data_IF_248954248760
#
_entry.id   IF_248954248760
#
_cell.length_a   1.000
_cell.length_b   1.000
_cell.length_c   1.000
_cell.angle_alpha   90.00
_cell.angle_beta   90.00
_cell.angle_gamma   90.00
#
_symmetry.space_group_name_H-M   'P 1'
#
loop_
_entity.id
_entity.type
_entity.pdbx_description
1 polymer ?
#
# COMPACT_ATOMS: atom_id res chain seq x y z
N UNK A 1 -14.53 -2.67 -5.27
CA UNK A 1 -15.05 -1.12 -5.83
C UNK A 1 -13.72 -0.53 -4.93
N UNK A 2 -13.62 0.82 -5.45
CA UNK A 2 -12.32 1.90 -4.79
C UNK A 2 -12.98 3.04 -4.76
N UNK A 3 -13.18 3.47 -3.98
CA UNK A 3 -14.07 5.10 -3.38
C UNK A 3 -13.32 5.61 -2.78
N UNK A 4 -12.21 6.59 -3.24
CA UNK A 4 -11.69 7.65 -1.94
C UNK A 4 -12.29 8.13 -0.78
N UNK A 5 -13.57 8.28 -1.21
CA UNK A 5 -14.79 9.26 -0.43
C UNK A 5 -16.04 9.15 -1.04
N UNK A 6 -17.04 8.28 -0.10
CA UNK A 6 -17.95 7.94 -0.59
C UNK A 6 -19.14 8.97 0.26
N UNK A 7 -20.07 9.45 -1.16
CA UNK A 7 -21.30 10.44 -0.31
C UNK A 7 -22.34 9.46 0.54
N UNK A 8 -22.50 9.74 2.12
CA UNK A 8 -23.66 8.97 2.86
C UNK A 8 -24.86 8.77 2.17
N UNK A 9 -25.34 9.55 1.06
CA UNK A 9 -26.47 8.84 0.41
C UNK A 9 -26.09 7.48 -0.68
N UNK A 10 -25.08 7.07 -0.62
CA UNK A 10 -24.56 5.91 -1.59
C UNK A 10 -23.92 5.08 -0.57
N UNK A 11 -24.21 4.66 0.55
CA UNK A 11 -23.79 4.14 1.51
C UNK A 11 -23.96 2.88 1.19
N UNK A 12 -25.03 2.61 1.04
CA UNK A 12 -25.55 1.25 0.27
C UNK A 12 -24.49 0.39 -0.01
N UNK A 13 -23.05 1.15 -1.22
CA UNK A 13 -22.29 0.17 -1.69
C UNK A 13 -21.62 -0.33 -0.39
N UNK A 14 -21.33 -0.49 0.91
CA UNK A 14 -20.53 -1.14 1.98
C UNK A 14 -21.02 -2.60 2.27
N UNK A 15 -22.32 -2.88 1.49
CA UNK A 15 -23.18 -4.19 1.59
C UNK A 15 -22.71 -4.71 0.03
N UNK A 16 -21.83 -4.34 -0.53
CA UNK A 16 -21.65 -4.94 -1.89
C UNK A 16 -20.70 -6.57 -1.64
N UNK A 17 -21.24 -7.44 -2.49
CA UNK A 17 -20.90 -8.53 -2.08
C UNK A 17 -19.62 -9.31 -2.68
N UNK A 18 -18.91 -8.08 -3.04
CA UNK A 18 -17.37 -7.78 -3.80
C UNK A 18 -16.56 -7.33 -2.90
N UNK A 19 -14.86 -7.65 -2.96
CA UNK A 19 -14.28 -6.65 -2.05
C UNK A 19 -13.92 -5.63 -2.28
N UNK A 20 -14.05 -4.56 -1.40
CA UNK A 20 -14.08 -2.68 -1.64
C UNK A 20 -12.81 -2.29 -0.62
N UNK A 21 -12.56 -1.22 -0.78
CA UNK A 21 -12.11 -0.03 0.01
C UNK A 21 -12.50 1.33 -0.61
N UNK A 22 -13.16 1.81 0.72
CA UNK A 22 -14.23 2.53 0.57
C UNK A 22 -13.90 3.59 1.94
N UNK A 23 -13.77 5.05 1.38
CA UNK A 23 -13.46 6.10 2.27
C UNK A 23 -14.79 6.82 3.00
N UNK A 24 -15.51 6.61 4.14
CA UNK A 24 -16.26 7.21 4.72
C UNK A 24 -15.77 8.57 6.00
N UNK A 25 -16.57 9.72 5.56
CA UNK A 25 -16.85 10.26 6.50
C UNK A 25 -17.29 9.85 7.67
N UNK A 26 -16.77 10.35 9.49
CA UNK A 26 -17.09 9.66 10.73
C UNK A 26 -18.31 10.13 11.05
N UNK A 27 -19.22 11.30 10.49
CA UNK A 27 -20.47 10.82 10.83
C UNK A 27 -21.44 9.64 9.70
N UNK A 28 -21.33 8.70 9.24
CA UNK A 28 -21.82 7.80 8.71
C UNK A 28 -21.81 6.74 10.18
N UNK A 29 -20.86 7.14 11.15
CA UNK A 29 -21.29 6.26 11.84
C UNK A 29 -22.39 6.46 13.12
N UNK A 30 -22.52 7.90 13.15
CA UNK A 30 -23.68 8.63 13.75
C UNK A 30 -24.96 8.03 13.87
N UNK A 31 -25.03 7.65 12.25
CA UNK A 31 -26.38 7.17 11.50
C UNK A 31 -26.57 5.70 11.52
N UNK A 32 -25.82 4.85 10.75
CA UNK A 32 -25.56 3.32 10.62
C UNK A 32 -24.41 2.45 11.15
N UNK A 33 -25.23 1.62 11.60
CA UNK A 33 -24.39 0.57 11.77
C UNK A 33 -23.07 -0.36 10.69
N UNK A 34 -22.06 0.06 10.59
CA UNK A 34 -21.32 -1.20 9.25
C UNK A 34 -21.93 -2.33 9.10
N UNK A 35 -21.65 -3.29 8.19
CA UNK A 35 -22.17 -4.24 7.93
C UNK A 35 -21.13 -5.17 8.78
N UNK A 36 -21.84 -6.24 8.85
CA UNK A 36 -20.81 -7.39 9.91
C UNK A 36 -19.67 -7.93 9.23
N UNK A 37 -19.94 -7.92 8.10
CA UNK A 37 -18.75 -8.55 7.43
C UNK A 37 -17.57 -7.54 6.98
N UNK A 38 -17.48 -6.32 7.15
CA UNK A 38 -16.14 -5.16 7.12
C UNK A 38 -15.70 -5.09 7.87
N UNK A 39 -14.38 -4.69 7.59
CA UNK A 39 -13.14 -4.18 8.79
C UNK A 39 -13.44 -2.44 8.67
N UNK A 40 -13.58 -1.70 9.82
CA UNK A 40 -12.92 -0.35 9.60
C UNK A 40 -11.74 0.24 10.15
N UNK A 41 -11.22 1.00 9.32
CA UNK A 41 -10.03 1.57 10.17
C UNK A 41 -10.27 3.16 10.22
N UNK A 42 -10.22 3.79 11.48
CA UNK A 42 -10.65 4.37 11.83
C UNK A 42 -9.18 5.58 12.08
N UNK A 43 -9.08 6.58 11.48
CA UNK A 43 -8.05 6.86 11.16
C UNK A 43 -7.70 8.01 12.33
N UNK A 44 -9.26 8.72 12.76
CA UNK A 44 -8.91 9.73 13.89
C UNK A 44 -8.75 8.95 15.51
N UNK A 45 -9.10 8.14 15.57
CA UNK A 45 -8.66 7.14 16.54
C UNK A 45 -7.40 6.22 16.59
N UNK A 46 -6.83 6.21 15.34
CA UNK A 46 -5.74 4.71 14.77
C UNK A 46 -6.28 3.64 15.79
N UNK A 47 -7.73 3.45 15.12
CA UNK A 47 -8.10 1.70 15.76
C UNK A 47 -8.55 1.21 14.33
N UNK A 48 -8.30 -0.11 14.54
CA UNK A 48 -9.08 -0.99 13.50
C UNK A 48 -10.53 -2.08 13.98
N UNK A 49 -11.39 -1.92 13.96
CA UNK A 49 -12.49 -2.81 13.76
C UNK A 49 -12.29 -4.20 12.59
N UNK A 50 -12.02 -4.96 13.05
CA UNK A 50 -12.19 -6.47 12.13
C UNK A 50 -13.35 -7.26 12.86
N UNK A 51 -14.03 -7.41 11.37
CA UNK A 51 -14.86 -8.29 11.01
C UNK A 51 -14.16 -9.92 12.29
N UNK A 52 -15.20 -10.16 12.78
CA UNK A 52 -14.78 -11.91 13.95
C UNK A 52 -14.30 -12.92 12.69
N UNK A 53 -14.21 -13.13 11.60
CA UNK A 53 -13.82 -14.12 10.52
C UNK A 53 -12.69 -14.19 10.15
N UNK A 54 -12.08 -13.00 10.18
CA UNK A 54 -10.96 -12.43 9.51
C UNK A 54 -9.86 -12.12 10.72
N UNK A 55 -10.33 -12.14 12.17
CA UNK A 55 -9.77 -11.68 13.45
C UNK A 55 -7.86 -12.90 12.85
N UNK A 56 -8.43 -14.00 12.47
CA UNK A 56 -7.08 -14.90 12.11
C UNK A 56 -6.12 -14.53 11.54
N UNK A 57 -6.08 -13.44 10.33
CA UNK A 57 -5.49 -12.63 9.65
C UNK A 57 -4.80 -11.50 10.02
N UNK A 58 -3.43 -11.82 10.32
CA UNK A 58 -2.32 -10.62 10.95
C UNK A 58 -1.45 -10.71 10.37
N UNK A 59 -0.74 -9.77 10.16
CA UNK A 59 0.67 -9.42 9.70
C UNK A 59 1.71 -10.43 9.76
N UNK A 60 1.38 -11.31 11.16
CA UNK A 60 2.32 -12.39 11.11
C UNK A 60 2.36 -13.82 10.21
N UNK A 61 1.26 -13.82 9.20
CA UNK A 61 1.23 -14.77 8.05
C UNK A 61 2.40 -14.14 7.24
N UNK A 62 2.58 -12.81 6.44
CA UNK A 62 4.21 -12.22 5.67
C UNK A 62 5.07 -13.00 6.10
N UNK A 63 6.32 -12.95 4.71
CA UNK A 63 7.54 -13.62 4.92
C UNK A 63 8.10 -12.95 5.55
N UNK A 64 8.83 -13.57 7.49
CA UNK A 64 9.00 -12.57 8.11
C UNK A 64 10.53 -11.64 8.12
N UNK A 65 11.49 -12.29 6.93
CA UNK A 65 12.18 -11.10 6.42
C UNK A 65 11.80 -10.21 6.02
N UNK A 66 11.36 -10.05 4.43
CA UNK A 66 10.59 -9.26 4.28
C UNK A 66 9.61 -7.84 5.40
N UNK A 67 8.71 -8.90 5.84
CA UNK A 67 7.89 -8.36 6.88
C UNK A 67 8.90 -7.19 7.83
N UNK A 68 9.85 -7.67 8.34
CA UNK A 68 10.74 -7.26 9.14
C UNK A 68 11.15 -5.84 8.94
N UNK A 69 11.97 -5.76 7.54
CA UNK A 69 12.78 -4.83 6.72
C UNK A 69 11.30 -3.93 6.62
N UNK A 70 10.06 -4.15 5.92
CA UNK A 70 9.13 -3.33 5.70
C UNK A 70 8.85 -2.66 6.96
N UNK A 71 8.64 -3.35 8.33
CA UNK A 71 8.35 -2.80 9.73
C UNK A 71 9.05 -1.55 10.26
N UNK A 72 10.96 -1.82 10.21
CA UNK A 72 11.82 -1.57 10.28
C UNK A 72 11.82 0.04 10.03
N UNK A 73 11.43 0.30 8.50
CA UNK A 73 11.71 1.49 7.65
C UNK A 73 10.45 2.71 8.41
N UNK A 74 9.26 1.71 8.11
CA UNK A 74 7.93 2.45 8.35
C UNK A 74 8.02 2.97 9.64
N UNK A 75 8.40 2.12 10.84
CA UNK A 75 8.79 2.85 11.96
C UNK A 75 9.75 3.72 12.51
N UNK A 76 11.02 3.73 11.39
CA UNK A 76 11.81 5.28 11.61
C UNK A 76 11.36 6.14 10.56
N UNK A 77 10.51 5.70 9.71
CA UNK A 77 9.76 7.04 8.81
C UNK A 77 8.95 7.78 9.96
N UNK A 78 7.69 6.99 10.55
CA UNK A 78 7.12 7.18 11.68
C UNK A 78 7.64 8.29 12.72
N UNK A 79 8.91 7.96 13.31
CA UNK A 79 9.23 8.31 14.21
C UNK A 79 9.85 9.96 13.78
N UNK A 80 10.68 10.07 12.33
CA UNK A 80 10.69 11.12 11.89
C UNK A 80 9.81 12.17 11.74
N UNK A 81 8.61 11.58 11.56
CA UNK A 81 7.33 12.31 11.17
C UNK A 81 6.95 12.92 12.57
N UNK A 82 7.09 12.12 13.61
CA UNK A 82 6.61 12.74 14.93
C UNK A 82 7.28 13.62 15.84
N UNK A 83 8.59 13.18 15.30
CA UNK A 83 9.64 14.36 16.23
C UNK A 83 9.78 15.72 15.10
N UNK A 84 9.19 15.42 14.14
CA UNK A 84 9.09 16.97 13.09
C UNK A 84 8.00 17.64 13.63
N UNK A 85 6.82 16.91 13.70
CA UNK A 85 5.23 17.51 14.31
C UNK A 85 5.36 18.17 15.63
N UNK A 86 6.17 18.01 16.74
CA UNK A 86 6.74 17.97 17.88
C UNK A 86 7.14 19.48 18.36
N UNK A 87 8.01 20.21 17.03
CA UNK A 87 9.13 21.02 16.77
C UNK A 87 7.74 22.11 15.83
N UNK A 88 7.09 22.02 15.55
CA UNK A 88 6.36 22.62 14.70
C UNK A 88 5.31 23.94 15.59
N UNK A 89 4.43 22.69 16.37
CA UNK A 89 3.91 23.39 17.38
C UNK A 89 4.25 24.82 18.32
N UNK A 90 5.22 25.08 18.38
CA UNK A 90 5.79 26.20 19.16
C UNK A 90 5.88 27.42 18.21
N UNK A 91 5.51 27.31 16.88
CA UNK A 91 6.10 28.37 15.88
C UNK A 91 4.55 28.34 14.39
N UNK A 92 3.56 27.67 14.83
CA UNK A 92 2.93 27.71 13.97
C UNK A 92 1.71 28.97 14.08
N UNK A 93 2.37 30.61 14.04
CA UNK A 93 1.29 31.44 13.57
C UNK A 93 1.90 32.16 12.08
N UNK A 94 1.92 32.00 11.18
CA UNK A 94 2.26 32.75 9.93
C UNK A 94 2.71 31.64 9.03
N UNK A 95 2.54 30.36 8.90
CA UNK A 95 3.04 30.42 7.01
C UNK A 95 2.21 29.66 6.09
N UNK A 96 1.28 29.86 5.34
CA UNK A 96 0.72 29.20 4.52
C UNK A 96 1.79 28.84 3.28
N UNK A 97 2.55 28.25 3.19
CA UNK A 97 3.75 27.69 1.62
C UNK A 97 3.50 26.38 1.65
N UNK A 98 3.08 26.21 0.76
CA UNK A 98 2.87 24.60 -0.10
C UNK A 98 4.31 23.72 0.01
N UNK A 99 4.98 24.16 0.88
CA UNK A 99 6.70 23.47 1.24
C UNK A 99 6.81 23.00 2.71
N UNK A 100 6.30 22.34 2.98
CA UNK A 100 5.99 22.00 4.55
C UNK A 100 7.52 21.43 4.47
N UNK A 101 8.75 22.04 4.73
CA UNK A 101 10.23 21.21 5.49
C UNK A 101 9.78 20.53 6.56
N UNK A 102 10.04 19.35 6.63
CA UNK A 102 9.88 19.01 7.98
C UNK A 102 11.13 19.40 8.93
N UNK A 103 11.03 19.51 9.98
CA UNK A 103 12.20 19.79 11.13
C UNK A 103 13.76 18.75 10.92
N UNK A 104 13.69 18.09 10.17
CA UNK A 104 14.81 16.82 9.61
C UNK A 104 15.23 17.55 8.34
N UNK A 105 15.13 18.45 7.69
CA UNK A 105 15.77 18.84 6.49
C UNK A 105 15.16 17.80 5.05
N UNK A 106 13.90 17.03 5.49
CA UNK A 106 13.61 16.14 4.66
C UNK A 106 12.17 16.58 3.86
N UNK A 107 11.85 17.04 2.65
CA UNK A 107 10.43 17.22 2.40
C UNK A 107 9.59 16.35 2.62
N UNK A 108 8.45 16.34 2.99
CA UNK A 108 7.67 15.65 2.76
C UNK A 108 7.15 14.70 2.57
N UNK A 109 7.30 15.46 0.68
CA UNK A 109 7.77 14.27 -0.61
C UNK A 109 8.76 12.86 -0.57
N UNK A 110 10.08 13.69 0.20
CA UNK A 110 10.72 12.49 0.23
C UNK A 110 10.34 11.30 1.28
N UNK A 111 10.04 11.69 2.09
CA UNK A 111 8.90 10.74 3.08
C UNK A 111 8.26 9.99 2.40
N UNK A 112 7.23 10.27 1.54
CA UNK A 112 6.28 10.12 0.67
C UNK A 112 6.80 8.69 -0.09
N UNK A 113 8.38 9.11 -1.43
CA UNK A 113 8.89 8.12 -1.86
C UNK A 113 9.60 7.10 -1.53
N UNK A 114 10.02 7.73 0.13
CA UNK A 114 10.64 6.43 0.85
C UNK A 114 9.34 5.48 1.52
N UNK A 115 8.20 5.71 1.80
CA UNK A 115 7.46 4.78 2.24
C UNK A 115 7.11 3.68 0.92
N UNK A 116 6.79 4.51 -0.46
CA UNK A 116 6.04 3.90 -1.90
C UNK A 116 7.63 2.81 -1.84
N UNK A 117 9.06 2.98 -2.00
CA UNK A 117 10.18 2.28 -2.18
C UNK A 117 10.34 1.04 -1.05
N UNK A 118 9.75 1.56 0.42
CA UNK A 118 9.87 0.51 0.80
C UNK A 118 8.47 -0.77 0.90
N UNK A 119 7.37 -0.52 0.19
CA UNK A 119 6.58 -1.10 -0.12
C UNK A 119 6.61 -1.86 -1.16
N UNK A 120 7.57 -1.09 -2.51
CA UNK A 120 8.10 -1.66 -3.73
C UNK A 120 9.37 -2.84 -3.43
N UNK A 121 10.11 -2.12 -2.51
CA UNK A 121 11.08 -3.26 -1.94
C UNK A 121 10.59 -4.59 -1.43
N UNK A 122 9.31 -4.34 -0.57
CA UNK A 122 8.98 -5.87 -0.39
C UNK A 122 7.94 -6.48 -1.41
N UNK A 123 7.15 -5.75 -2.16
CA UNK A 123 6.63 -6.62 -3.27
C UNK A 123 7.73 -7.49 -4.11
N UNK A 124 8.96 -6.67 -4.20
CA UNK A 124 9.86 -7.51 -5.54
C UNK A 124 10.39 -8.52 -4.08
N UNK A 125 10.77 -8.43 -2.89
CA UNK A 125 10.65 -9.40 -2.21
C UNK A 125 10.12 -11.07 -2.23
N UNK A 126 8.76 -10.69 -2.38
CA UNK A 126 7.52 -11.57 -2.11
C UNK A 126 7.00 -11.98 -3.23
N UNK A 127 7.40 -11.21 -4.69
CA UNK A 127 7.51 -11.85 -5.80
C UNK A 127 8.58 -12.18 -6.65
N UNK A 128 10.05 -11.97 -5.92
CA UNK A 128 11.16 -12.77 -6.65
C UNK A 128 10.70 -14.06 -7.59
N UNK A 129 11.75 -13.91 -8.61
CA UNK A 129 11.80 -14.93 -9.43
C UNK A 129 10.40 -15.41 -9.94
N UNK A 130 9.47 -14.99 -10.10
CA UNK A 130 8.13 -14.82 -10.39
C UNK A 130 8.12 -15.23 -11.90
N UNK A 131 8.79 -14.24 -12.70
CA UNK A 131 8.79 -14.94 -14.29
C UNK A 131 9.30 -15.95 -14.39
N UNK A 132 9.85 -17.21 -14.06
CA UNK A 132 10.31 -18.34 -14.08
C UNK A 132 9.29 -19.07 -14.04
N UNK A 133 8.36 -18.51 -13.56
CA UNK A 133 7.04 -19.13 -13.47
C UNK A 133 5.94 -18.93 -14.97
N UNK A 134 5.85 -17.98 -15.47
CA UNK A 134 4.67 -17.53 -16.60
C UNK A 134 5.40 -18.32 -17.13
N UNK A 135 4.15 -18.90 -18.19
CA UNK A 135 3.67 -19.81 -19.19
C UNK A 135 4.10 -19.03 -20.69
N UNK A 136 4.73 -18.98 -22.03
CA UNK A 136 4.43 -18.94 -22.88
C UNK A 136 2.88 -18.95 -23.38
N UNK A 137 2.67 -17.70 -23.98
CA UNK A 137 1.52 -17.54 -24.78
C UNK A 137 1.51 -18.11 -25.97
N UNK A 138 1.18 -19.48 -26.36
CA UNK A 138 1.24 -20.21 -27.59
C UNK A 138 -0.09 -20.14 -27.98
N UNK A 139 -1.38 -19.25 -28.04
CA UNK A 139 -2.35 -19.25 -28.74
C UNK A 139 -3.25 -18.21 -28.66
N UNK A 140 -3.60 -17.32 -29.48
CA UNK A 140 -4.53 -16.35 -29.39
C UNK A 140 -5.51 -16.17 -27.89
N UNK A 141 -5.46 -14.93 -27.83
CA UNK A 141 -5.96 -15.14 -26.06
C UNK A 141 -8.14 -15.18 -26.11
N UNK A 142 -8.57 -16.39 -25.80
CA UNK A 142 -10.12 -16.55 -25.09
C UNK A 142 -10.37 -16.82 -24.01
N UNK A 143 -11.32 -16.88 -23.38
CA UNK A 143 -11.15 -16.94 -22.22
C UNK A 143 -10.84 -17.82 -21.44
N UNK A 144 -10.15 -18.82 -21.84
CA UNK A 144 -9.72 -20.35 -21.50
C UNK A 144 -8.25 -19.77 -21.66
N UNK A 145 -7.70 -19.16 -22.29
CA UNK A 145 -6.42 -18.60 -22.70
C UNK A 145 -5.85 -17.67 -21.40
N UNK A 146 -7.15 -16.95 -20.94
CA UNK A 146 -6.95 -15.65 -20.23
C UNK A 146 -6.80 -16.39 -18.40
N UNK A 147 -7.15 -17.40 -18.18
CA UNK A 147 -6.85 -17.97 -16.83
C UNK A 147 -5.63 -17.83 -16.77
N UNK A 148 -6.05 -17.40 -15.12
CA UNK A 148 -4.05 -16.94 -14.88
C UNK A 148 -3.54 -18.56 -14.35
N UNK A 149 -4.41 -19.92 -14.44
CA UNK A 149 -3.71 -21.46 -14.32
C UNK A 149 -3.47 -21.32 -15.57
N UNK A 150 -3.54 -20.90 -16.73
CA UNK A 150 -3.04 -20.97 -18.34
C UNK A 150 -1.87 -20.63 -18.47
N UNK A 151 -1.83 -18.88 -17.49
CA UNK A 151 -1.14 -18.24 -18.01
C UNK A 151 0.03 -18.29 -16.95
N UNK A 152 0.27 -19.43 -15.76
CA UNK A 152 1.19 -19.38 -14.50
C UNK A 152 1.47 -20.44 -14.18
N UNK A 153 2.51 -21.11 -13.89
CA UNK A 153 2.72 -22.27 -13.11
C UNK A 153 2.70 -21.73 -11.59
N UNK A 154 1.50 -21.98 -10.60
CA UNK A 154 1.07 -21.93 -9.62
C UNK A 154 1.78 -23.07 -8.98
N UNK A 155 2.08 -23.67 -8.82
CA UNK A 155 2.17 -25.04 -8.64
C UNK A 155 3.84 -24.96 -8.17
N UNK A 156 4.18 -24.75 -9.53
CA UNK A 156 5.89 -24.73 -9.11
C UNK A 156 6.38 -23.37 -8.40
N UNK A 157 5.50 -22.38 -8.34
CA UNK A 157 5.83 -20.93 -7.34
C UNK A 157 5.93 -21.48 -6.31
N UNK A 158 4.82 -21.40 -5.54
CA UNK A 158 4.49 -22.07 -4.29
C UNK A 158 5.10 -23.03 -3.62
N UNK A 159 5.70 -23.89 -4.70
CA UNK A 159 6.74 -25.14 -4.16
C UNK A 159 7.99 -24.42 -3.86
N UNK A 160 8.50 -23.54 -4.86
CA UNK A 160 9.88 -22.90 -4.50
C UNK A 160 9.94 -22.07 -3.26
N UNK A 161 8.87 -21.66 -2.65
CA UNK A 161 8.88 -20.80 -1.26
C UNK A 161 8.94 -21.73 0.30
N UNK A 162 9.30 -20.54 0.73
CA UNK A 162 9.54 -21.36 2.29
C UNK A 162 8.30 -21.92 2.84
N UNK A 163 8.11 -22.92 3.20
CA UNK A 163 7.03 -23.85 4.05
C UNK A 163 6.38 -23.40 4.99
N UNK A 164 7.03 -22.70 5.88
CA UNK A 164 6.74 -21.19 6.75
C UNK A 164 5.36 -20.60 6.67
N UNK A 165 5.57 -20.26 5.25
CA UNK A 165 4.84 -18.79 4.49
C UNK A 165 4.20 -19.57 3.70
N UNK A 166 3.67 -20.77 3.45
CA UNK A 166 2.58 -21.47 2.34
C UNK A 166 1.61 -21.10 2.52
N UNK A 167 0.92 -20.49 3.69
CA UNK A 167 -0.47 -20.06 3.89
C UNK A 167 -0.94 -18.69 3.46
N UNK A 168 0.51 -18.00 3.17
CA UNK A 168 0.51 -16.32 3.16
C UNK A 168 0.58 -16.23 1.20
N UNK A 169 1.28 -17.43 0.75
CA UNK A 169 1.25 -16.98 -0.69
C UNK A 169 0.42 -18.18 -1.28
N UNK A 170 -0.55 -19.23 -0.69
CA UNK A 170 -1.56 -19.41 -0.75
C UNK A 170 -2.93 -18.58 -1.19
N UNK A 171 -2.95 -17.74 -0.45
CA UNK A 171 -4.15 -16.70 0.06
C UNK A 171 -3.77 -15.33 -0.84
N UNK A 172 -2.32 -14.89 -1.08
CA UNK A 172 -2.06 -13.96 -1.97
C UNK A 172 -1.99 -14.13 -3.23
N UNK A 173 -2.12 -15.62 -4.11
CA UNK A 173 -1.92 -16.02 -5.48
C UNK A 173 -3.66 -16.14 -6.07
N UNK A 174 -4.57 -16.25 -4.85
CA UNK A 174 -5.94 -16.35 -5.08
C UNK A 174 -6.47 -15.27 -5.19
N UNK A 175 -5.87 -13.96 -5.04
CA UNK A 175 -6.76 -12.38 -5.02
C UNK A 175 -6.74 -12.11 -6.58
N UNK A 176 -7.84 -11.63 -6.65
CA UNK A 176 -7.86 -11.03 -7.56
C UNK A 176 -6.32 -10.24 -8.67
N UNK A 177 -5.82 -9.14 -7.45
CA UNK A 177 -4.73 -8.65 -8.11
C UNK A 177 -3.42 -9.44 -7.82
N UNK A 178 -3.28 -10.58 -7.88
CA UNK A 178 -2.31 -11.09 -8.31
C UNK A 178 -2.95 -11.87 -9.67
N UNK A 179 -3.56 -12.35 -10.08
CA UNK A 179 -4.45 -12.80 -11.28
C UNK A 179 -4.62 -11.74 -12.18
N UNK A 180 -4.26 -10.56 -11.92
CA UNK A 180 -4.31 -9.53 -13.08
C UNK A 180 -3.04 -9.18 -13.45
N UNK A 181 -2.37 -9.21 -11.90
CA UNK A 181 -0.85 -8.86 -12.18
C UNK A 181 -0.11 -9.27 -13.50
N UNK A 182 -0.46 -11.13 -13.07
CA UNK A 182 -0.14 -12.25 -14.37
C UNK A 182 -0.96 -11.94 -15.64
N UNK A 183 -2.09 -11.44 -16.07
CA UNK A 183 -2.45 -11.04 -16.90
C UNK A 183 -1.66 -9.99 -17.33
N UNK A 184 -1.36 -8.86 -17.04
CA UNK A 184 -0.77 -7.86 -17.25
C UNK A 184 0.67 -8.09 -17.54
N UNK A 185 1.20 -9.01 -16.65
CA UNK A 185 2.63 -9.62 -17.28
C UNK A 185 2.76 -10.71 -18.55
N UNK A 186 1.40 -11.36 -19.25
CA UNK A 186 1.61 -11.99 -20.19
C UNK A 186 1.16 -11.38 -21.22
N UNK A 187 0.04 -10.43 -21.40
CA UNK A 187 -0.62 -9.74 -22.46
C UNK A 187 0.29 -8.44 -22.32
N UNK A 188 0.12 -7.65 -23.73
CA UNK A 188 0.86 -6.50 -24.08
C UNK A 188 -0.06 -5.10 -23.46
N UNK A 189 0.04 -4.25 -22.40
CA UNK A 189 -0.56 -3.56 -21.59
C UNK A 189 0.07 -2.57 -21.79
N UNK A 190 -0.71 -1.19 -21.72
CA UNK A 190 -0.28 0.53 -21.13
C UNK A 190 0.73 0.21 -20.47
N UNK A 191 0.78 -0.85 -19.10
CA UNK A 191 1.56 -0.73 -18.50
C UNK A 191 3.13 -1.86 -18.21
N UNK A 192 3.68 -1.77 -19.62
CA UNK A 192 4.37 -2.87 -20.03
C UNK A 192 5.78 -2.15 -19.64
N UNK A 193 5.87 -0.47 -19.33
CA UNK A 193 7.04 0.29 -18.28
C UNK A 193 7.12 -0.05 -17.29
N UNK A 194 6.21 0.18 -16.52
CA UNK A 194 6.33 -0.17 -15.20
C UNK A 194 6.04 -1.17 -14.62
N UNK A 195 6.29 -2.58 -15.42
CA UNK A 195 6.51 -3.93 -15.71
C UNK A 195 7.68 -3.79 -15.85
N UNK A 196 8.38 -3.58 -16.42
CA UNK A 196 9.57 -3.68 -16.78
C UNK A 196 11.14 -3.05 -15.50
N UNK A 197 10.33 -1.68 -15.31
CA UNK A 197 11.07 -1.28 -13.84
C UNK A 197 10.75 -2.24 -12.91
N UNK A 198 9.66 -2.77 -12.60
CA UNK A 198 8.86 -3.53 -11.48
C UNK A 198 10.06 -4.68 -11.65
N UNK A 199 10.54 -5.62 -12.99
CA UNK A 199 11.55 -6.54 -12.95
C UNK A 199 13.09 -5.82 -12.63
N UNK A 200 13.52 -4.99 -12.88
CA UNK A 200 14.81 -4.17 -12.62
C UNK A 200 14.66 -4.46 -11.48
N UNK A 201 13.56 -3.50 -10.75
CA UNK A 201 13.73 -3.70 -8.97
C UNK A 201 14.12 -5.12 -8.50
N UNK A 202 13.13 -6.19 -8.76
CA UNK A 202 13.71 -7.73 -8.32
C UNK A 202 15.13 -7.95 -8.26
N UNK A 203 15.35 -7.12 -9.78
CA UNK A 203 17.14 -7.83 -10.14
C UNK A 203 18.16 -7.62 -9.38
N UNK A 204 17.90 -5.92 -9.15
CA UNK A 204 18.31 -4.83 -8.12
C UNK A 204 18.52 -5.71 -7.25
N UNK A 205 17.07 -5.98 -6.43
CA UNK A 205 17.02 -6.85 -4.83
C UNK A 205 17.98 -7.70 -4.75
N UNK A 206 17.41 -8.68 -5.79
CA UNK A 206 18.55 -10.61 -5.34
C UNK A 206 19.88 -10.30 -5.55
N UNK A 207 20.49 -9.36 -6.48
CA UNK A 207 21.85 -9.50 -6.87
C UNK A 207 22.40 -8.73 -5.58
N UNK A 208 21.73 -7.54 -5.24
CA UNK A 208 22.50 -6.99 -3.29
C UNK A 208 23.01 -8.05 -2.70
N UNK A 209 21.18 -8.15 -2.50
CA UNK A 209 21.55 -9.70 -1.36
C UNK A 209 22.33 -10.98 -1.75
N UNK A 210 23.03 -11.32 -2.91
CA UNK A 210 24.07 -12.50 -3.37
C UNK A 210 25.56 -12.09 -2.86
N UNK A 211 25.67 -10.36 -3.22
CA UNK A 211 26.80 -9.41 -3.14
C UNK A 211 26.97 -9.62 -1.17
N UNK A 212 26.18 -8.89 -0.62
CA UNK A 212 25.91 -8.71 0.69
C UNK A 212 26.45 -10.35 1.67
N UNK A 213 25.71 -11.62 0.88
CA UNK A 213 26.01 -12.94 1.60
C UNK A 213 27.30 -13.71 1.36
N UNK A 214 28.04 -12.96 0.28
CA UNK A 214 29.58 -13.22 -0.30
C UNK A 214 30.31 -12.18 0.18
N UNK A 215 30.18 -11.31 1.36
CA UNK A 215 31.24 -10.74 2.31
C UNK A 215 32.21 -9.97 1.97
N UNK A 216 32.41 -9.69 0.59
CA UNK A 216 32.78 -8.41 -0.31
C UNK A 216 33.07 -7.30 0.84
N UNK A 217 33.89 -6.95 1.69
CA UNK A 217 34.29 -6.22 2.44
C UNK A 217 35.29 -5.09 1.46
N UNK A 218 34.97 -4.28 0.73
CA UNK A 218 35.35 -3.09 0.06
C UNK A 218 35.30 -1.84 0.86
N UNK A 219 35.61 -1.15 1.41
CA UNK A 219 35.79 0.07 1.92
C UNK A 219 34.84 0.82 1.68
N UNK A 220 34.09 1.46 2.82
CA UNK A 220 34.28 2.93 3.16
C UNK A 220 33.11 3.65 2.43
N UNK A 221 32.09 3.45 1.90
CA UNK A 221 30.82 4.33 2.14
C UNK A 221 29.72 3.21 2.16
N UNK A 222 28.91 3.72 3.46
CA UNK A 222 27.62 2.81 3.98
C UNK A 222 26.99 3.09 2.60
N UNK A 223 26.67 1.65 2.18
CA UNK A 223 25.85 1.06 1.25
C UNK A 223 24.38 2.07 1.31
N UNK A 224 24.05 3.04 0.86
CA UNK A 224 22.62 3.61 0.78
C UNK A 224 22.29 1.95 -0.02
N UNK A 225 21.25 1.30 0.34
CA UNK A 225 20.53 0.59 0.09
C UNK A 225 20.05 0.98 -1.46
N UNK A 226 20.85 0.49 -2.46
CA UNK A 226 20.27 0.77 -3.76
C UNK A 226 18.99 1.85 -4.20
N UNK A 227 19.09 3.02 -4.44
CA UNK A 227 17.38 4.00 -4.46
C UNK A 227 17.27 3.54 -5.36
N UNK A 228 16.06 2.91 -5.51
CA UNK A 228 14.90 2.40 -6.56
C UNK A 228 14.27 3.10 -7.12
N UNK A 229 13.83 3.65 -6.42
CA UNK A 229 13.01 5.71 -6.86
C UNK A 229 14.18 6.41 -6.46
N UNK A 230 14.13 7.17 -8.08
CA UNK A 230 14.80 8.10 -8.19
C UNK A 230 13.84 9.62 -7.70
N UNK A 231 14.40 10.16 -7.13
CA UNK A 231 14.07 11.59 -6.95
C UNK A 231 13.58 12.57 -7.88
N UNK A 232 12.12 12.50 -8.57
CA UNK A 232 11.90 13.82 -9.77
C UNK A 232 11.57 14.79 -8.63
N UNK A 233 11.54 15.61 -8.28
CA UNK A 233 10.75 16.71 -7.77
C UNK A 233 9.74 17.71 -8.78
N UNK A 234 9.83 16.80 -10.18
CA UNK A 234 8.60 17.81 -10.45
C UNK A 234 7.78 16.88 -11.11
N UNK A 235 7.15 15.65 -10.53
CA UNK A 235 6.35 14.86 -10.25
C UNK A 235 5.76 14.57 -9.25
N UNK A 236 4.71 15.78 -8.76
CA UNK A 236 3.56 15.56 -7.70
C UNK A 236 2.68 14.26 -7.83
N UNK A 237 2.59 13.96 -7.08
CA UNK A 237 1.33 12.82 -6.39
C UNK A 237 -0.04 13.20 -7.25
N UNK A 238 -0.20 12.71 -8.22
CA UNK A 238 -1.50 13.20 -8.78
C UNK A 238 -2.99 12.29 -8.10
N UNK A 239 -2.58 11.56 -6.67
CA UNK A 239 -3.27 10.64 -6.39
C UNK A 239 -3.96 10.79 -4.76
N UNK A 240 -3.00 11.84 -4.19
CA UNK A 240 -3.39 11.94 -2.77
C UNK A 240 -3.98 13.53 -3.46
N UNK A 241 -5.45 14.00 -2.44
CA UNK A 241 -6.21 14.85 -2.66
C UNK A 241 -6.67 14.87 -1.44
N UNK A 242 -6.42 16.37 -0.67
CA UNK A 242 -7.14 16.81 0.75
C UNK A 242 -8.25 17.07 0.23
N UNK A 243 -9.24 16.56 0.55
CA UNK A 243 -10.87 16.43 0.68
C UNK A 243 -11.20 17.80 1.89
N UNK A 244 -11.91 18.30 2.09
CA UNK A 244 -12.66 19.03 3.20
C UNK A 244 -13.81 18.71 3.62
N UNK A 245 -14.20 18.24 4.42
CA UNK A 245 -15.99 17.47 4.89
C UNK A 245 -17.01 18.18 4.12
N UNK A 246 -17.66 17.05 4.25
CA UNK A 246 -18.89 18.27 3.14
C UNK A 246 -19.46 19.33 4.41
N UNK A 247 -19.41 20.23 3.73
CA UNK A 247 -20.28 21.84 4.45
C UNK A 247 -22.00 21.03 5.19
N UNK A 248 -21.96 21.40 6.26
CA UNK A 248 -23.07 20.80 7.12
C UNK A 248 -24.17 21.98 6.31
N UNK A 249 -25.57 21.23 6.00
CA UNK A 249 -26.61 22.21 5.54
C UNK A 249 -26.90 23.61 6.91
N UNK A 250 -27.04 24.51 6.25
CA UNK A 250 -27.79 25.42 7.04
C UNK A 250 -28.98 25.35 8.09
N UNK A 251 -28.25 25.82 9.61
CA UNK A 251 -29.46 25.45 10.45
C UNK A 251 -30.52 26.71 10.25
N UNK A 252 -31.78 26.01 10.67
CA UNK A 252 -32.65 27.62 10.62
C UNK A 252 -32.65 28.43 12.00
N UNK A 253 -32.95 29.70 12.29
CA UNK A 253 -32.64 30.93 13.27
C UNK A 253 -31.30 30.46 13.95
N UNK A 254 -29.90 30.67 13.24
CA UNK A 254 -28.74 30.70 14.14
C UNK A 254 -28.86 29.93 15.19
N UNK A 255 -28.93 28.67 14.62
CA UNK A 255 -28.93 27.55 15.78
C UNK A 255 -27.24 26.83 15.35
N UNK A 256 -26.34 26.98 16.06
CA UNK A 256 -24.90 26.02 15.67
C UNK A 256 -25.47 24.69 15.99
N UNK A 257 -24.63 23.90 14.90
CA UNK A 257 -24.33 22.73 15.21
C UNK A 257 -24.21 22.02 15.90
N UNK A 258 -24.73 21.20 17.09
CA UNK A 258 -23.91 20.84 18.38
C UNK A 258 -22.86 19.76 18.19
N UNK A 259 -21.79 20.60 18.90
CA UNK A 259 -20.36 19.99 19.18
C UNK A 259 -20.14 18.54 19.51
N UNK A 260 -19.98 18.03 18.70
CA UNK A 260 -20.18 16.60 18.88
C UNK A 260 -18.77 15.50 19.14
N UNK A 261 -18.31 16.49 19.89
CA UNK A 261 -16.93 16.30 21.00
C UNK A 261 -17.25 15.97 21.88
N UNK A 262 -17.71 14.35 22.77
CA UNK A 262 -17.51 13.79 24.02
C UNK A 262 -16.61 12.85 24.18
N UNK A 263 -15.51 13.65 24.50
CA UNK A 263 -14.38 12.82 25.73
C UNK A 263 -14.57 11.47 26.19
#
# INVERSE_FOLDING_TARGET
PYIPLCPLALADVLSAPCPFIVGVDSRYFDLYDPPPDVSCVDLDTNTIFHNDDKRALTWKILPKKACKNLMNVLSNLHRQLVDGQCRSDELLELSMSDSQELSCGKSLHTVELEIQEAFLRFMAAILKGYRSFLRPITQAPSEKATDASSLFDLQGFLKSRDRSHQKFYTLMTKTQMFIRFIEECSFVSDKDTSLAFFDDCVDKLYNSERSAEKGSKVDGDKTEEARLIEIDESQRSEHTVFITPPEQPPLPDGEEHPLCYRY
#
